data_IF_631052404558
#
_entry.id   IF_631052404558
#
_cell.length_a   1.000
_cell.length_b   1.000
_cell.length_c   1.000
_cell.angle_alpha   90.00
_cell.angle_beta   90.00
_cell.angle_gamma   90.00
#
_symmetry.space_group_name_H-M   'P 1'
#
loop_
_entity.id
_entity.type
_entity.pdbx_description
1 polymer ?
#
# COMPACT_ATOMS: atom_id res chain seq x y z
N UNK A 1 24.49 71.90 8.21
CA UNK A 1 24.22 71.07 9.15
C UNK A 1 22.58 71.32 8.99
N UNK A 2 22.04 70.73 8.70
CA UNK A 2 21.73 69.22 8.64
C UNK A 2 20.72 68.75 9.62
N UNK A 3 19.62 68.26 9.70
CA UNK A 3 18.06 67.66 9.03
C UNK A 3 17.38 67.09 9.61
N UNK A 4 16.35 68.32 9.33
CA UNK A 4 14.81 67.81 9.89
C UNK A 4 14.76 65.87 10.12
N UNK A 5 14.40 65.74 11.14
CA UNK A 5 13.85 64.41 11.80
C UNK A 5 12.33 63.66 11.44
N UNK A 6 12.27 63.01 10.26
CA UNK A 6 11.09 62.93 9.44
C UNK A 6 10.75 61.24 10.44
N UNK A 7 9.76 60.94 10.82
CA UNK A 7 8.77 59.56 11.52
C UNK A 7 9.39 58.50 9.92
N UNK A 8 9.67 57.39 10.38
CA UNK A 8 10.08 56.91 9.62
C UNK A 8 8.67 55.59 9.88
N UNK A 9 7.62 55.31 9.54
CA UNK A 9 6.35 54.37 9.17
C UNK A 9 7.06 53.36 8.72
N UNK A 10 7.56 52.57 9.32
CA UNK A 10 7.38 51.12 8.39
C UNK A 10 7.33 49.88 10.01
N UNK A 11 6.18 49.38 10.01
CA UNK A 11 5.42 48.39 10.11
C UNK A 11 4.37 47.85 8.86
N UNK A 12 5.04 47.25 7.81
CA UNK A 12 4.19 46.07 7.27
C UNK A 12 3.98 45.22 7.62
N UNK A 13 3.45 43.94 7.33
CA UNK A 13 3.20 43.04 8.13
C UNK A 13 2.72 42.22 8.63
N UNK A 14 1.27 42.40 8.87
CA UNK A 14 0.37 41.62 10.18
C UNK A 14 -1.20 40.92 8.97
N UNK A 15 -0.78 40.90 7.64
CA UNK A 15 -2.14 40.48 6.90
C UNK A 15 -2.18 39.08 7.31
N UNK A 16 -3.07 38.01 7.62
CA UNK A 16 -3.00 37.06 7.12
C UNK A 16 -3.10 36.19 8.40
N UNK A 17 -3.08 36.22 9.97
CA UNK A 17 -3.64 35.40 10.77
C UNK A 17 -5.41 35.28 10.85
N UNK A 18 -5.93 34.91 9.30
CA UNK A 18 -7.13 34.11 9.66
C UNK A 18 -6.92 33.04 10.04
N UNK A 19 -7.40 32.37 11.16
CA UNK A 19 -7.46 31.26 12.02
C UNK A 19 -8.33 30.41 11.26
N UNK A 20 -8.21 29.46 10.50
CA UNK A 20 -9.67 28.87 9.83
C UNK A 20 -9.91 28.21 11.35
N UNK A 21 -10.89 28.60 11.44
CA UNK A 21 -12.62 28.48 11.99
C UNK A 21 -12.75 27.00 12.37
N UNK A 22 -12.79 26.59 13.88
CA UNK A 22 -13.01 25.02 14.14
C UNK A 22 -14.25 24.52 13.56
N UNK A 23 -14.40 23.08 12.97
CA UNK A 23 -15.29 22.58 12.17
C UNK A 23 -15.09 21.56 11.05
N UNK A 24 -13.71 20.71 11.15
CA UNK A 24 -13.45 20.20 10.09
C UNK A 24 -12.70 18.84 10.49
N UNK A 25 -13.74 17.93 11.15
CA UNK A 25 -13.25 16.31 11.44
C UNK A 25 -13.51 15.98 10.29
N UNK A 26 -12.48 15.72 9.19
CA UNK A 26 -12.02 15.30 8.24
C UNK A 26 -10.52 14.71 8.53
N UNK A 27 -10.07 13.47 8.96
CA UNK A 27 -8.52 12.66 8.73
C UNK A 27 -8.13 13.80 7.09
N UNK A 28 -7.11 14.21 7.67
CA UNK A 28 -6.66 15.23 6.56
C UNK A 28 -5.07 13.98 6.52
N UNK A 29 -5.75 13.34 5.19
CA UNK A 29 -3.96 12.72 4.41
C UNK A 29 -3.22 13.55 3.82
N UNK A 30 -2.26 13.32 4.61
CA UNK A 30 -1.08 14.04 3.81
C UNK A 30 -0.27 13.29 2.60
N UNK A 31 0.28 13.83 1.63
CA UNK A 31 0.95 13.16 0.66
C UNK A 31 2.49 12.87 0.97
N UNK A 32 2.68 11.49 0.81
CA UNK A 32 4.03 10.90 0.95
C UNK A 32 5.46 11.54 0.10
N UNK A 33 6.61 11.55 1.25
CA UNK A 33 7.78 11.87 0.46
C UNK A 33 7.73 10.81 -0.83
N UNK A 34 9.23 11.18 -1.41
CA UNK A 34 9.17 10.18 -2.81
C UNK A 34 9.73 8.70 -2.40
N UNK A 35 10.45 8.71 -1.31
CA UNK A 35 10.80 7.69 -0.44
C UNK A 35 10.11 6.73 0.13
N UNK A 36 9.12 7.56 0.81
CA UNK A 36 7.90 6.68 1.57
C UNK A 36 7.06 6.10 0.30
N UNK A 37 6.69 7.29 -0.61
CA UNK A 37 6.19 6.40 -2.19
C UNK A 37 6.77 5.39 -2.53
N UNK A 38 7.76 5.14 -2.58
CA UNK A 38 8.57 4.31 -3.39
C UNK A 38 8.18 3.15 -2.29
N UNK A 39 7.92 3.12 -0.99
CA UNK A 39 8.28 1.66 -0.25
C UNK A 39 6.44 1.58 -0.11
N UNK A 40 5.53 2.17 -0.02
CA UNK A 40 4.29 2.10 -0.27
C UNK A 40 3.83 1.37 -2.38
N UNK A 41 4.73 1.69 -2.91
CA UNK A 41 4.48 0.97 -4.32
C UNK A 41 5.32 0.09 -4.18
N UNK A 42 6.28 -0.60 -3.09
CA UNK A 42 6.79 -1.80 -3.26
C UNK A 42 5.92 -2.79 -2.49
N UNK A 43 5.72 -2.52 -1.28
CA UNK A 43 4.75 -3.26 -0.48
C UNK A 43 3.29 -3.45 -1.05
N UNK A 44 2.75 -2.50 -1.68
CA UNK A 44 1.53 -2.42 -2.67
C UNK A 44 2.12 -3.66 -3.77
N UNK A 45 2.68 -3.69 -4.40
CA UNK A 45 3.43 -4.40 -6.01
C UNK A 45 3.45 -6.19 -5.20
N UNK A 46 4.27 -5.86 -3.84
CA UNK A 46 4.16 -7.52 -3.18
C UNK A 46 3.41 -7.80 -2.67
N UNK A 47 1.84 -7.11 -1.88
CA UNK A 47 0.38 -7.31 -1.77
C UNK A 47 0.15 -8.51 -2.78
N UNK A 48 0.30 -7.50 -4.04
CA UNK A 48 -0.49 -7.93 -5.31
C UNK A 48 0.22 -9.28 -5.93
N UNK A 49 1.61 -9.65 -5.76
CA UNK A 49 2.07 -10.48 -6.18
C UNK A 49 1.75 -11.77 -5.35
N UNK A 50 1.53 -11.73 -4.07
CA UNK A 50 0.95 -12.68 -2.82
C UNK A 50 -0.30 -13.14 -2.93
N UNK A 51 -0.80 -12.14 -3.19
CA UNK A 51 -2.30 -12.57 -3.46
C UNK A 51 -2.52 -13.35 -5.16
N UNK A 52 -2.29 -12.95 -5.93
CA UNK A 52 -2.26 -13.41 -7.49
C UNK A 52 -1.89 -15.05 -7.18
N UNK A 53 -0.64 -14.99 -6.28
CA UNK A 53 -0.42 -16.25 -6.37
C UNK A 53 -1.01 -17.48 -5.62
N UNK A 54 -1.90 -16.91 -4.39
CA UNK A 54 -2.68 -17.29 -3.44
C UNK A 54 -3.89 -17.91 -4.55
N UNK A 55 -4.27 -16.94 -5.13
CA UNK A 55 -5.63 -17.38 -6.13
C UNK A 55 -5.03 -18.52 -7.03
N UNK A 56 -3.38 -18.55 -7.96
CA UNK A 56 -3.56 -19.82 -8.70
C UNK A 56 -3.13 -20.57 -8.13
N UNK A 57 -2.75 -21.04 -6.66
CA UNK A 57 -2.74 -22.49 -6.09
C UNK A 57 -3.99 -22.20 -5.33
N UNK A 58 -5.30 -22.18 -5.19
CA UNK A 58 -6.18 -21.97 -4.63
C UNK A 58 -6.29 -21.52 -2.59
N UNK A 59 -4.56 -21.19 -2.39
CA UNK A 59 -4.90 -20.70 -0.91
C UNK A 59 -5.57 -19.67 -0.82
N UNK A 60 -6.20 -19.63 0.32
CA UNK A 60 -7.29 -18.78 0.66
C UNK A 60 -8.23 -18.13 -0.52
N UNK A 61 -8.80 -19.49 -1.33
CA UNK A 61 -9.47 -18.57 -2.33
C UNK A 61 -10.81 -18.39 -2.15
N UNK A 62 -11.37 -18.22 -0.87
CA UNK A 62 -12.59 -17.54 -0.52
C UNK A 62 -12.48 -15.68 -1.03
N UNK A 63 -11.08 -15.50 -0.15
CA UNK A 63 -10.80 -14.37 -0.61
C UNK A 63 -9.95 -13.82 -1.39
N UNK A 64 -8.89 -14.44 -1.79
CA UNK A 64 -7.63 -14.47 -2.75
C UNK A 64 -8.17 -13.56 -3.82
N UNK A 65 -9.42 -13.52 -4.77
CA UNK A 65 -9.56 -13.24 -5.69
C UNK A 65 -10.16 -11.64 -5.29
N UNK A 66 -10.58 -10.90 -4.12
CA UNK A 66 -11.07 -10.04 -3.54
C UNK A 66 -9.78 -9.06 -3.54
N UNK A 67 -8.93 -9.64 -2.47
CA UNK A 67 -7.75 -9.10 -2.37
C UNK A 67 -7.07 -8.54 -3.47
N UNK A 68 -6.81 -9.67 -4.19
CA UNK A 68 -6.04 -9.65 -5.62
C UNK A 68 -6.70 -8.20 -6.16
N UNK A 69 -7.99 -8.07 -6.48
CA UNK A 69 -8.65 -7.05 -7.30
C UNK A 69 -8.92 -5.80 -6.32
N UNK A 70 -8.36 -5.86 -5.17
CA UNK A 70 -8.48 -4.51 -4.29
C UNK A 70 -7.26 -3.83 -4.47
N UNK A 71 -6.01 -4.52 -4.17
CA UNK A 71 -4.72 -4.38 -4.45
C UNK A 71 -4.28 -3.87 -6.16
N UNK A 72 -5.02 -4.25 -7.03
CA UNK A 72 -4.79 -4.26 -8.36
C UNK A 72 -5.74 -2.42 -8.98
N UNK A 73 -6.85 -2.37 -8.02
CA UNK A 73 -7.66 -1.13 -8.06
C UNK A 73 -7.15 0.14 -7.26
N UNK A 74 -6.39 -0.19 -6.19
CA UNK A 74 -5.25 0.98 -6.01
C UNK A 74 -3.77 1.47 -6.89
N UNK A 75 -3.98 1.05 -8.21
CA UNK A 75 -3.28 1.86 -9.02
C UNK A 75 -3.30 3.01 -9.37
N UNK A 76 -2.74 3.83 -8.93
CA UNK A 76 -2.98 5.10 -9.37
C UNK A 76 -3.25 6.26 -8.72
N UNK A 77 -2.61 7.89 -8.78
CA UNK A 77 -2.30 9.06 -8.32
C UNK A 77 -1.68 9.22 -6.92
N UNK A 78 -1.16 9.99 -6.50
CA UNK A 78 0.30 10.37 -5.50
C UNK A 78 -0.20 9.53 -3.93
N UNK A 79 0.62 8.84 -4.29
CA UNK A 79 0.67 8.02 -2.23
C UNK A 79 0.26 8.88 -1.30
N UNK A 80 -1.06 8.75 -0.52
CA UNK A 80 -1.11 9.27 0.54
C UNK A 80 -0.96 8.47 1.93
N UNK A 81 -0.69 9.06 3.66
CA UNK A 81 -0.95 8.91 4.69
C UNK A 81 -2.09 7.28 4.27
N UNK A 82 -3.05 7.78 4.07
CA UNK A 82 -3.93 6.45 4.02
C UNK A 82 -3.15 4.92 3.56
N UNK A 83 -2.93 5.31 2.41
CA UNK A 83 -2.22 3.74 1.30
C UNK A 83 -0.92 3.44 2.24
N UNK A 84 -0.15 4.35 2.86
CA UNK A 84 1.14 3.22 3.97
C UNK A 84 0.08 2.57 5.32
N UNK A 85 -1.09 3.10 5.56
CA UNK A 85 -1.39 2.35 6.71
C UNK A 85 -2.45 1.13 5.99
N UNK A 86 -3.11 1.25 4.64
CA UNK A 86 -3.62 0.00 4.15
C UNK A 86 -2.68 -0.82 3.56
N UNK A 87 -1.24 -0.51 3.18
CA UNK A 87 -0.14 -1.99 2.59
C UNK A 87 0.58 -2.54 4.35
N UNK A 88 0.14 -1.47 5.32
CA UNK A 88 1.23 -2.10 6.64
C UNK A 88 -0.19 -3.15 6.92
N UNK A 89 -1.87 -2.88 6.72
CA UNK A 89 -2.45 -3.63 7.40
C UNK A 89 -2.75 -4.80 6.41
N UNK A 90 -2.69 -5.05 5.10
CA UNK A 90 -2.16 -5.82 4.15
C UNK A 90 -1.22 -6.78 4.40
N UNK A 91 0.26 -6.57 4.85
CA UNK A 91 1.32 -7.51 5.13
C UNK A 91 0.76 -7.74 6.30
N UNK A 92 0.29 -6.97 7.50
CA UNK A 92 0.11 -7.85 8.55
C UNK A 92 -1.13 -8.83 8.49
N UNK A 93 -2.07 -9.09 7.46
CA UNK A 93 -3.00 -9.89 7.15
C UNK A 93 -2.35 -11.08 6.29
N UNK A 94 -1.16 -10.73 5.30
CA UNK A 94 -0.37 -12.17 4.76
C UNK A 94 0.17 -12.76 5.93
N UNK A 95 0.80 -11.92 6.78
CA UNK A 95 1.46 -12.66 7.80
C UNK A 95 0.14 -13.63 8.62
N UNK A 96 -0.80 -13.16 9.49
CA UNK A 96 -1.76 -13.75 10.44
C UNK A 96 -2.30 -14.96 9.60
N UNK A 97 -2.83 -14.76 8.04
CA UNK A 97 -2.92 -16.04 7.38
C UNK A 97 -2.21 -16.93 7.33
N UNK A 98 -0.34 -16.81 7.19
CA UNK A 98 0.58 -17.05 6.86
C UNK A 98 0.64 -18.02 5.15
N UNK A 99 0.15 -16.81 4.65
CA UNK A 99 -0.08 -16.91 3.32
C UNK A 99 1.49 -17.64 2.68
N UNK A 100 2.28 -16.86 2.85
CA UNK A 100 4.23 -17.75 2.37
C UNK A 100 3.89 -18.49 2.84
N UNK A 101 3.80 -19.23 3.77
CA UNK A 101 3.88 -20.96 4.28
C UNK A 101 2.90 -21.75 3.71
N UNK A 102 1.59 -21.16 3.20
CA UNK A 102 1.13 -22.29 2.80
C UNK A 102 1.48 -22.02 1.08
N UNK A 103 1.80 -20.88 0.30
CA UNK A 103 2.43 -21.10 -1.25
C UNK A 103 3.51 -21.97 -0.96
N UNK A 104 4.69 -21.95 -0.07
CA UNK A 104 5.78 -22.87 -0.21
C UNK A 104 4.85 -24.30 0.29
N UNK A 105 4.46 -24.69 0.66
CA UNK A 105 4.09 -26.24 0.67
C UNK A 105 3.05 -26.70 -0.24
N UNK A 106 2.35 -25.82 -1.26
CA UNK A 106 1.94 -26.18 -2.30
C UNK A 106 2.49 -26.06 -3.72
N UNK A 107 3.73 -25.12 -3.60
CA UNK A 107 4.60 -25.07 -4.91
C UNK A 107 5.81 -26.35 -4.39
N UNK A 108 5.86 -26.91 -3.20
CA UNK A 108 6.67 -28.13 -3.33
C UNK A 108 5.73 -29.08 -3.18
N UNK A 109 4.66 -29.29 -3.02
CA UNK A 109 3.73 -30.32 -3.56
C UNK A 109 3.36 -31.04 -4.96
N UNK A 110 3.77 -29.95 -5.27
CA UNK A 110 3.64 -29.99 -7.08
C UNK A 110 5.36 -30.77 -7.75
N UNK A 111 6.04 -29.98 -7.00
CA UNK A 111 7.64 -30.91 -7.34
C UNK A 111 8.06 -32.19 -6.44
N UNK A 112 6.66 -33.02 -5.88
CA UNK A 112 6.97 -34.13 -5.61
C UNK A 112 6.94 -35.32 -6.63
N UNK A 113 8.07 -36.22 -6.50
CA UNK A 113 8.31 -37.39 -7.86
C UNK A 113 6.96 -38.10 -7.96
N UNK A 114 6.07 -38.19 -6.45
CA UNK A 114 5.21 -39.18 -6.48
C UNK A 114 3.36 -38.19 -7.34
N UNK A 115 3.43 -37.20 -7.19
CA UNK A 115 2.42 -36.58 -8.13
C UNK A 115 2.72 -36.49 -9.85
N UNK A 116 3.90 -36.34 -10.07
CA UNK A 116 4.00 -36.27 -10.71
C UNK A 116 4.16 -37.71 -11.91
N UNK A 117 4.47 -38.48 -11.17
CA UNK A 117 4.37 -39.71 -11.54
C UNK A 117 2.87 -40.31 -11.44
N UNK A 118 1.94 -39.91 -10.86
CA UNK A 118 0.41 -39.76 -10.79
C UNK A 118 -0.52 -38.96 -12.26
N UNK A 119 0.35 -37.41 -12.30
CA UNK A 119 -0.02 -37.09 -13.39
C UNK A 119 0.38 -37.82 -15.01
N UNK A 120 1.68 -38.13 -14.91
CA UNK A 120 2.03 -38.96 -16.61
C UNK A 120 0.98 -40.39 -16.50
N UNK A 121 0.96 -41.19 -15.40
CA UNK A 121 -0.25 -42.19 -15.96
C UNK A 121 -1.56 -41.82 -16.19
N UNK A 122 -1.99 -40.77 -15.55
CA UNK A 122 -3.33 -40.00 -16.05
C UNK A 122 -3.10 -39.63 -17.54
N UNK A 123 -2.18 -39.14 -17.86
CA UNK A 123 -2.59 -38.98 -19.27
C UNK A 123 -2.22 -39.94 -20.25
N UNK A 124 -2.01 -41.21 -20.10
CA UNK A 124 -1.13 -42.11 -20.89
C UNK A 124 -2.82 -42.86 -20.86
N UNK A 125 -3.80 -42.86 -20.90
CA UNK A 125 -4.86 -43.21 -21.31
C UNK A 125 -5.72 -42.88 -21.94
#
# INVERSE_FOLDING_TARGET
MAQQRRPTSLRATDDMIRLPIEGQGFTESYELSPEESEDVQFKQAWLTYFWRRAKNHEVEADIAEERLQFWINQGGQPFTSYDAVHVERGLIELKKLGIETQLWQETRRSIDPENTKKLQKENDF
#
